data_IF_047789518701
#
_entry.id   IF_047789518701
#
_cell.length_a   1.000
_cell.length_b   1.000
_cell.length_c   1.000
_cell.angle_alpha   90.00
_cell.angle_beta   90.00
_cell.angle_gamma   90.00
#
_symmetry.space_group_name_H-M   'P 1'
#
loop_
_entity.id
_entity.type
_entity.pdbx_description
1 polymer ?
#
# COMPACT_ATOMS: atom_id res chain seq x y z
N UNK A 1 15.46 81.39 36.31
CA UNK A 1 14.31 80.55 36.19
C UNK A 1 14.58 79.36 35.31
N UNK A 2 14.61 77.97 36.21
CA UNK A 2 15.40 77.00 35.18
C UNK A 2 13.66 76.01 35.36
N UNK A 3 13.65 75.45 33.67
CA UNK A 3 12.04 74.72 33.43
C UNK A 3 12.70 73.19 33.16
N UNK A 4 11.43 73.13 34.35
CA UNK A 4 12.23 71.50 34.44
C UNK A 4 11.38 71.11 33.42
N UNK A 5 11.84 69.82 32.66
CA UNK A 5 11.05 68.95 31.95
C UNK A 5 11.10 67.93 32.12
N UNK A 6 9.82 67.47 32.12
CA UNK A 6 8.93 66.10 32.52
C UNK A 6 8.64 64.94 31.42
N UNK A 7 10.27 64.13 32.26
CA UNK A 7 10.22 62.88 31.48
C UNK A 7 9.31 61.71 31.38
N UNK A 8 8.66 61.54 30.88
CA UNK A 8 7.68 61.08 30.13
C UNK A 8 7.67 58.92 30.06
N UNK A 9 8.15 58.88 30.88
CA UNK A 9 8.55 57.06 30.67
C UNK A 9 7.68 56.20 30.38
N UNK A 10 7.38 55.96 29.23
CA UNK A 10 6.75 54.76 28.45
C UNK A 10 7.18 53.61 29.52
N UNK A 11 6.36 52.82 30.23
CA UNK A 11 6.59 51.37 30.36
C UNK A 11 6.14 50.13 28.86
N UNK A 12 6.32 50.18 28.49
CA UNK A 12 5.88 49.08 27.19
C UNK A 12 5.89 47.37 27.95
N UNK A 13 4.47 47.06 28.28
CA UNK A 13 4.48 45.74 29.06
C UNK A 13 4.14 44.74 27.94
N UNK A 14 6.00 44.24 27.63
CA UNK A 14 5.29 42.74 27.20
C UNK A 14 4.49 41.52 27.44
N UNK A 15 3.16 41.65 27.34
CA UNK A 15 2.02 40.58 27.20
C UNK A 15 2.70 39.49 26.52
N UNK A 16 3.34 38.43 27.57
CA UNK A 16 3.33 37.38 26.87
C UNK A 16 2.27 36.31 26.87
N UNK A 17 1.95 36.44 25.84
CA UNK A 17 0.62 35.00 25.71
C UNK A 17 1.51 33.65 25.87
N UNK A 18 1.50 33.52 27.32
CA UNK A 18 1.90 31.66 27.30
C UNK A 18 0.39 31.09 27.12
N UNK A 19 0.66 30.50 25.56
CA UNK A 19 -0.24 29.86 24.92
C UNK A 19 0.00 28.07 25.51
N UNK A 20 -1.01 27.90 26.20
CA UNK A 20 -1.55 26.65 26.80
C UNK A 20 -1.16 25.76 25.49
N UNK A 21 -0.40 25.51 25.07
CA UNK A 21 -0.55 24.15 24.30
C UNK A 21 -1.08 22.54 24.91
N UNK A 22 -2.18 22.48 24.68
CA UNK A 22 -2.87 21.52 25.22
C UNK A 22 -2.34 20.31 24.17
N UNK A 23 -1.13 19.28 25.24
CA UNK A 23 -0.56 18.07 24.29
C UNK A 23 -1.61 17.51 23.26
N UNK A 24 -1.77 17.29 22.44
CA UNK A 24 -2.73 16.37 22.00
C UNK A 24 -3.11 15.20 22.42
N UNK A 25 -4.33 14.56 22.76
CA UNK A 25 -4.63 13.47 23.02
C UNK A 25 -3.88 12.57 22.42
N UNK A 26 -3.13 11.75 23.44
CA UNK A 26 -2.82 10.17 22.54
C UNK A 26 -3.93 9.10 22.76
N UNK A 27 -4.39 9.47 21.15
CA UNK A 27 -5.56 8.68 20.29
C UNK A 27 -4.81 6.92 19.72
N UNK A 28 -3.99 6.50 19.87
CA UNK A 28 -2.81 5.68 19.11
C UNK A 28 -3.87 4.13 20.05
N UNK A 29 -4.26 3.94 20.98
CA UNK A 29 -5.10 2.71 21.61
C UNK A 29 -5.89 2.52 20.83
N UNK A 30 -6.99 3.81 20.76
CA UNK A 30 -8.33 3.78 20.09
C UNK A 30 -7.89 3.39 18.62
N UNK A 31 -7.24 4.40 18.11
CA UNK A 31 -6.61 3.77 16.45
C UNK A 31 -6.92 2.68 15.66
N UNK A 32 -5.79 2.33 17.12
CA UNK A 32 -5.18 0.64 16.63
C UNK A 32 -6.44 -0.50 16.50
N UNK A 33 -7.15 -0.03 17.55
CA UNK A 33 -8.67 -0.97 17.69
C UNK A 33 -9.32 -0.42 16.50
N UNK A 34 -9.38 0.62 16.28
CA UNK A 34 -10.51 0.86 15.01
C UNK A 34 -10.10 0.25 13.37
N UNK A 35 -8.19 0.31 13.55
CA UNK A 35 -7.38 -0.15 11.99
C UNK A 35 -7.90 -2.06 12.39
N UNK A 36 -8.04 -2.34 13.41
CA UNK A 36 -7.98 -4.08 13.47
C UNK A 36 -9.72 -4.55 13.47
N UNK A 37 -10.56 -3.57 13.70
CA UNK A 37 -11.81 -3.68 13.87
C UNK A 37 -12.12 -3.54 12.40
N UNK A 38 -11.35 -2.71 11.23
CA UNK A 38 -11.78 -2.73 9.80
C UNK A 38 -10.97 -3.77 9.01
N UNK A 39 -10.03 -3.82 9.74
CA UNK A 39 -8.96 -5.37 8.92
C UNK A 39 -10.15 -6.87 9.34
N UNK A 40 -10.65 -7.07 10.18
CA UNK A 40 -11.42 -7.89 10.70
C UNK A 40 -12.83 -7.93 9.54
N UNK A 41 -13.46 -6.69 9.57
CA UNK A 41 -14.28 -7.00 8.45
C UNK A 41 -13.92 -7.12 6.82
N UNK A 42 -12.56 -6.41 6.65
CA UNK A 42 -12.06 -7.16 5.44
C UNK A 42 -11.56 -8.63 5.25
N UNK A 43 -11.30 -8.98 6.18
CA UNK A 43 -11.31 -10.64 5.85
C UNK A 43 -12.31 -11.32 5.79
N UNK A 44 -13.34 -10.84 6.67
CA UNK A 44 -14.65 -11.96 6.58
C UNK A 44 -15.41 -11.96 5.44
N UNK A 45 -15.23 -10.68 4.81
CA UNK A 45 -16.34 -10.22 3.89
C UNK A 45 -15.18 -10.94 2.29
N UNK A 46 -13.99 -10.81 2.48
CA UNK A 46 -12.78 -11.64 1.51
C UNK A 46 -13.49 -13.24 1.65
N UNK A 47 -13.57 -14.00 2.48
CA UNK A 47 -14.09 -14.94 3.22
C UNK A 47 -15.33 -15.65 2.69
N UNK A 48 -16.07 -14.41 2.44
CA UNK A 48 -17.45 -14.82 2.38
C UNK A 48 -17.49 -14.42 0.94
N UNK A 49 -16.83 -13.88 0.04
CA UNK A 49 -16.63 -13.71 -1.53
C UNK A 49 -17.12 -12.86 -1.64
N UNK A 50 -17.52 -11.41 -0.51
CA UNK A 50 -18.11 -10.30 -1.18
C UNK A 50 -17.17 -9.15 -1.13
N UNK A 51 -16.82 -9.06 -2.79
CA UNK A 51 -16.24 -8.42 -3.17
C UNK A 51 -16.14 -6.56 -2.69
N UNK A 52 -17.19 -5.94 -2.33
CA UNK A 52 -17.63 -5.09 -2.07
C UNK A 52 -16.99 -4.30 -0.96
N UNK A 53 -17.94 -5.73 0.35
CA UNK A 53 -16.82 -5.41 1.47
C UNK A 53 -15.68 -5.82 1.83
N UNK A 54 -14.60 -6.87 1.25
CA UNK A 54 -13.46 -6.62 1.00
C UNK A 54 -12.26 -5.47 0.25
N UNK A 55 -13.55 -4.67 -0.12
CA UNK A 55 -12.56 -2.91 -0.95
C UNK A 55 -13.45 -2.02 0.31
N UNK A 56 -14.19 -2.09 1.23
CA UNK A 56 -14.50 -1.42 2.11
C UNK A 56 -13.66 -0.75 2.61
N UNK A 57 -12.48 -1.16 2.68
CA UNK A 57 -11.37 -0.01 3.74
C UNK A 57 -10.60 0.43 3.21
N UNK A 58 -10.53 0.82 1.64
CA UNK A 58 -9.63 1.12 0.77
C UNK A 58 -10.07 2.34 0.46
N UNK A 59 -9.15 3.55 0.79
CA UNK A 59 -9.40 4.51 0.51
C UNK A 59 -9.52 4.68 -1.44
N UNK A 60 -10.89 5.72 -1.72
CA UNK A 60 -10.83 5.94 -3.42
C UNK A 60 -9.88 6.08 -4.18
N UNK A 61 -8.76 6.99 -3.64
CA UNK A 61 -7.14 6.75 -4.42
C UNK A 61 -5.55 5.97 -4.20
N UNK A 62 -6.42 4.59 -3.56
CA UNK A 62 -5.40 4.13 -3.03
C UNK A 62 -4.95 2.97 -3.84
N UNK A 63 -3.47 3.13 -3.70
CA UNK A 63 -2.57 2.21 -4.64
C UNK A 63 -2.33 0.84 -4.18
N UNK A 64 -2.60 -0.44 -5.14
CA UNK A 64 -2.78 -1.74 -4.91
C UNK A 64 -1.35 -2.36 -5.66
N UNK A 65 -0.41 -2.75 -5.13
CA UNK A 65 0.65 -3.61 -5.51
C UNK A 65 1.32 -4.70 -5.19
N UNK A 66 0.24 -5.41 -6.59
CA UNK A 66 0.16 -7.15 -6.12
C UNK A 66 1.44 -7.65 -7.18
N UNK A 67 2.05 -8.71 -6.61
CA UNK A 67 3.19 -9.08 -7.46
C UNK A 67 3.05 -9.47 -8.57
N UNK A 68 4.25 -9.07 -9.00
CA UNK A 68 4.12 -9.44 -11.29
C UNK A 68 3.30 -9.16 -11.57
N UNK A 69 2.81 -7.74 -11.44
CA UNK A 69 1.63 -7.04 -11.71
C UNK A 69 1.79 -5.37 -11.73
N UNK A 70 1.69 -4.66 -12.82
CA UNK A 70 1.34 -3.29 -12.42
C UNK A 70 0.84 -2.79 -11.71
N UNK A 71 1.05 -1.74 -11.12
CA UNK A 71 0.38 -0.66 -10.15
C UNK A 71 -0.83 -0.54 -10.38
N UNK A 72 -2.00 -0.96 -9.61
CA UNK A 72 -2.95 -0.49 -9.74
C UNK A 72 -3.65 0.92 -9.20
N UNK A 73 -4.13 1.54 -9.18
CA UNK A 73 -4.19 2.98 -8.73
C UNK A 73 -6.06 2.87 -8.96
N UNK A 74 -6.54 3.24 -7.49
CA UNK A 74 -7.83 3.66 -7.20
C UNK A 74 -8.94 2.97 -6.76
N UNK A 75 -9.57 2.58 -6.22
CA UNK A 75 -10.71 1.74 -5.54
C UNK A 75 -11.12 1.06 -6.52
N UNK A 76 -11.67 1.36 -7.35
CA UNK A 76 -12.30 0.50 -8.26
C UNK A 76 -11.69 -0.59 -8.82
N UNK A 77 -10.61 0.26 -9.39
CA UNK A 77 -9.66 -0.87 -9.94
C UNK A 77 -9.10 -2.02 -8.97
N UNK A 78 -8.96 -1.30 -7.68
CA UNK A 78 -8.38 -2.10 -6.82
C UNK A 78 -10.00 -3.43 -6.57
N UNK A 79 -10.87 -3.05 -6.62
CA UNK A 79 -12.04 -3.65 -6.81
C UNK A 79 -11.99 -5.18 -8.20
N UNK A 80 -11.90 -4.49 -9.15
CA UNK A 80 -11.61 -4.99 -10.08
C UNK A 80 -10.56 -6.64 -10.16
N UNK A 81 -9.63 -5.96 -9.40
CA UNK A 81 -8.57 -7.08 -9.11
C UNK A 81 -8.92 -8.22 -8.09
N UNK A 82 -10.02 -7.66 -6.97
CA UNK A 82 -10.03 -8.29 -5.74
C UNK A 82 -11.83 -9.44 -6.51
N UNK A 83 -12.47 -8.51 -7.21
CA UNK A 83 -13.03 -9.57 -8.21
C UNK A 83 -12.72 -10.95 -8.88
N UNK A 84 -11.50 -10.53 -9.76
CA UNK A 84 -10.74 -11.83 -10.40
C UNK A 84 -10.47 -12.55 -9.25
N UNK A 85 -9.65 -11.91 -8.25
CA UNK A 85 -8.93 -13.04 -7.13
C UNK A 85 -9.76 -13.66 -6.67
N UNK A 86 -10.85 -13.62 -5.90
CA UNK A 86 -12.57 -14.57 -5.35
C UNK A 86 -12.99 -14.95 -6.37
N UNK A 87 -13.16 -14.31 -7.40
CA UNK A 87 -14.09 -15.28 -8.86
C UNK A 87 -13.33 -16.20 -9.26
N UNK A 88 -12.01 -16.75 -8.44
CA UNK A 88 -11.25 -17.90 -8.66
C UNK A 88 -12.12 -19.15 -8.01
N UNK A 89 -12.04 -20.82 -8.70
CA UNK A 89 -12.73 -21.58 -8.47
C UNK A 89 -11.94 -21.96 -6.95
N UNK A 90 -13.09 -22.44 -5.81
CA UNK A 90 -11.83 -23.23 -4.80
C UNK A 90 -10.74 -21.58 -3.88
N UNK A 91 -11.28 -20.61 -3.97
CA UNK A 91 -10.83 -19.67 -3.49
C UNK A 91 -11.07 -19.60 -2.01
N UNK A 92 -9.74 -19.62 -0.88
CA UNK A 92 -9.79 -19.01 0.37
C UNK A 92 -8.65 -18.51 0.09
N UNK A 93 -9.03 -17.51 1.54
CA UNK A 93 -7.99 -16.88 2.09
C UNK A 93 -7.98 -16.29 3.26
N UNK A 94 -6.89 -16.29 4.26
CA UNK A 94 -6.70 -15.83 5.59
C UNK A 94 -5.32 -15.52 5.68
N UNK A 95 -5.64 -14.30 6.81
CA UNK A 95 -4.61 -13.44 7.29
C UNK A 95 -4.37 -12.83 8.75
N UNK A 96 -3.22 -12.83 9.41
CA UNK A 96 -3.53 -12.14 10.40
C UNK A 96 -2.41 -11.00 10.67
N UNK A 97 -3.00 -10.31 11.49
CA UNK A 97 -1.77 -8.34 11.69
C UNK A 97 -0.73 -9.46 12.44
N UNK A 98 0.70 -9.37 12.37
CA UNK A 98 2.05 -9.54 12.60
C UNK A 98 2.18 -8.42 13.55
N UNK A 99 2.01 -7.32 13.17
CA UNK A 99 2.62 -6.42 13.53
C UNK A 99 1.38 -4.93 13.00
N UNK A 100 1.38 -3.93 14.55
CA UNK A 100 0.54 -2.44 13.91
C UNK A 100 0.67 -1.55 14.86
N UNK A 101 1.42 -0.46 13.90
CA UNK A 101 1.82 0.63 14.60
C UNK A 101 1.10 1.74 14.08
N UNK A 102 0.32 3.02 15.28
CA UNK A 102 0.36 4.10 14.61
C UNK A 102 1.14 5.08 15.01
N UNK A 103 1.43 6.48 14.09
CA UNK A 103 2.10 7.18 13.74
C UNK A 103 1.79 8.27 15.69
N UNK A 104 3.03 8.70 15.97
CA UNK A 104 2.46 9.71 17.25
C UNK A 104 1.25 10.74 16.99
N UNK A 105 1.03 11.16 15.59
CA UNK A 105 0.57 12.38 15.26
C UNK A 105 -1.07 11.97 15.02
N UNK A 106 -1.16 10.28 15.22
CA UNK A 106 -2.86 9.53 15.02
C UNK A 106 -2.72 9.94 13.62
N UNK A 107 -1.92 10.05 12.28
CA UNK A 107 -2.81 10.00 11.03
C UNK A 107 -2.68 9.21 10.02
N UNK A 108 -1.39 8.48 10.98
CA UNK A 108 -0.88 7.54 9.56
C UNK A 108 -0.96 6.21 10.83
N UNK A 109 -0.88 4.95 10.01
CA UNK A 109 -0.51 3.45 10.63
C UNK A 109 -0.13 2.90 9.28
N UNK A 110 0.79 1.98 9.64
CA UNK A 110 1.04 1.16 9.04
C UNK A 110 0.80 -0.70 9.79
N UNK A 111 0.25 -1.79 9.25
CA UNK A 111 0.12 -3.00 9.39
C UNK A 111 1.29 -3.89 8.50
N UNK A 112 1.77 -4.91 9.33
CA UNK A 112 2.25 -5.93 8.51
C UNK A 112 2.00 -7.48 8.96
N UNK A 113 1.46 -8.11 7.75
CA UNK A 113 0.90 -9.37 7.67
C UNK A 113 1.42 -10.77 7.64
N UNK A 114 0.95 -11.55 7.70
CA UNK A 114 1.29 -13.56 7.45
C UNK A 114 -0.26 -13.54 6.55
N UNK A 115 -0.03 -13.87 5.80
CA UNK A 115 -1.17 -14.58 4.31
C UNK A 115 -1.44 -15.95 3.91
N UNK A 116 -2.38 -16.56 4.16
CA UNK A 116 -2.49 -18.16 3.10
C UNK A 116 -3.33 -17.49 2.68
N UNK A 117 -3.34 -18.08 1.27
CA UNK A 117 -4.25 -18.58 0.13
C UNK A 117 -4.59 -19.83 -0.45
N UNK A 118 -5.41 -20.07 -1.07
CA UNK A 118 -5.85 -20.99 -2.21
C UNK A 118 -6.80 -20.82 -3.15
N UNK A 119 -6.64 -21.41 -4.36
CA UNK A 119 -7.62 -21.43 -5.14
C UNK A 119 -7.40 -22.87 -6.21
N UNK A 120 -8.21 -23.34 -6.96
CA UNK A 120 -8.43 -24.02 -8.16
C UNK A 120 -6.91 -23.74 -9.19
N UNK A 121 -6.30 -24.57 -9.61
CA UNK A 121 -5.21 -24.45 -10.47
C UNK A 121 -6.15 -25.31 -11.85
N UNK A 122 -5.57 -24.61 -12.95
CA UNK A 122 -6.55 -24.97 -14.78
C UNK A 122 -6.91 -26.67 -14.85
N UNK A 123 -6.23 -27.39 -13.96
CA UNK A 123 -6.21 -28.97 -13.90
C UNK A 123 -7.12 -29.52 -13.04
N UNK A 124 -7.70 -28.50 -12.11
CA UNK A 124 -8.13 -28.52 -10.75
C UNK A 124 -7.72 -29.22 -9.45
N UNK A 125 -6.58 -29.03 -9.80
CA UNK A 125 -5.31 -29.07 -8.34
C UNK A 125 -5.35 -27.46 -7.86
N UNK A 126 -5.46 -27.93 -6.43
CA UNK A 126 -5.28 -26.94 -5.18
C UNK A 126 -4.09 -26.27 -5.49
N UNK A 127 -4.09 -24.88 -5.94
CA UNK A 127 -2.80 -23.95 -5.40
C UNK A 127 -2.63 -23.18 -4.18
N UNK A 128 -1.92 -23.48 -3.97
CA UNK A 128 -1.89 -22.62 -2.05
C UNK A 128 -1.00 -21.50 -2.29
N UNK A 129 -0.58 -20.34 -1.86
CA UNK A 129 0.28 -19.79 -1.50
C UNK A 129 0.15 -19.01 -0.02
N UNK A 130 1.19 -18.55 -0.07
CA UNK A 130 1.38 -18.05 1.59
C UNK A 130 2.62 -16.86 1.39
N UNK A 131 2.92 -15.73 1.91
CA UNK A 131 3.32 -14.79 2.23
C UNK A 131 3.37 -13.70 3.29
N UNK A 132 3.59 -12.35 2.83
CA UNK A 132 3.59 -11.36 3.66
C UNK A 132 3.20 -10.43 2.86
N UNK A 133 2.31 -9.71 3.55
CA UNK A 133 1.75 -8.08 3.39
C UNK A 133 1.63 -6.89 3.86
N UNK A 134 1.87 -5.67 3.60
CA UNK A 134 1.95 -4.41 4.06
C UNK A 134 1.11 -3.11 4.01
N UNK A 135 -0.03 -3.36 4.31
CA UNK A 135 -0.58 -2.03 4.49
C UNK A 135 -0.54 -1.09 4.99
N UNK A 136 -0.16 0.30 4.29
CA UNK A 136 -0.35 2.16 4.96
C UNK A 136 -1.61 2.45 5.22
N UNK A 137 -2.29 2.66 6.06
CA UNK A 137 -3.39 3.63 6.69
C UNK A 137 -3.71 4.72 7.12
N UNK A 138 -4.17 5.70 6.55
CA UNK A 138 -4.46 7.18 6.91
C UNK A 138 -6.02 7.29 7.35
N UNK A 139 -5.60 7.96 8.29
CA UNK A 139 -7.29 8.75 9.13
C UNK A 139 -7.59 9.89 8.05
N UNK A 140 -8.97 9.53 7.48
CA UNK A 140 -9.78 10.41 6.84
C UNK A 140 -10.41 11.70 7.67
N UNK A 141 -10.43 12.96 7.20
CA UNK A 141 -11.25 13.98 7.59
C UNK A 141 -12.13 13.46 8.56
N UNK A 142 -13.09 12.56 8.76
CA UNK A 142 -14.16 12.36 8.69
C UNK A 142 -13.79 11.11 10.25
N UNK A 143 -12.47 10.73 9.89
CA UNK A 143 -11.91 9.89 11.44
C UNK A 143 -11.88 8.22 10.77
N UNK A 144 -12.25 7.87 9.62
CA UNK A 144 -12.46 6.63 9.47
C UNK A 144 -10.73 6.17 8.91
N UNK A 145 -10.18 5.64 8.75
CA UNK A 145 -9.21 4.67 8.56
C UNK A 145 -9.26 4.16 7.44
N UNK A 146 -8.49 4.12 6.50
CA UNK A 146 -8.35 4.08 5.08
C UNK A 146 -7.17 3.15 4.70
N UNK A 147 -6.75 2.47 4.31
CA UNK A 147 -5.80 1.81 3.36
C UNK A 147 -5.54 2.84 1.99
N UNK A 148 -4.75 3.16 2.12
CA UNK A 148 -3.50 4.05 0.84
C UNK A 148 -2.73 3.62 0.16
N UNK A 149 -2.01 2.47 0.66
CA UNK A 149 -1.59 1.67 -0.10
C UNK A 149 -1.35 0.17 0.46
N UNK A 150 -1.10 -0.90 -0.20
CA UNK A 150 -1.32 -2.54 0.18
C UNK A 150 -0.75 -2.90 -0.94
N UNK A 151 0.77 -4.00 0.04
CA UNK A 151 1.49 -4.68 -1.13
C UNK A 151 1.42 -6.34 -0.35
N UNK A 152 1.54 -7.18 -1.31
CA UNK A 152 1.59 -8.73 -1.01
C UNK A 152 2.91 -9.15 -1.38
N UNK A 153 3.58 -10.13 -1.15
CA UNK A 153 4.40 -11.08 -2.30
C UNK A 153 4.21 -12.63 -1.43
N UNK A 154 4.55 -13.10 -2.22
CA UNK A 154 4.71 -14.89 -1.96
C UNK A 154 5.77 -15.24 -1.68
N UNK A 155 6.00 -15.92 -0.37
CA UNK A 155 7.16 -17.02 -0.33
C UNK A 155 7.32 -18.18 -0.80
N UNK A 156 6.98 -18.07 -1.76
CA UNK A 156 7.36 -19.37 -3.03
C UNK A 156 7.78 -19.01 -3.90
N UNK A 157 9.06 -20.31 -4.24
CA UNK A 157 10.11 -19.75 -5.25
C UNK A 157 9.59 -19.59 -6.28
N UNK A 158 9.91 -18.44 -6.82
CA UNK A 158 9.40 -17.86 -8.25
C UNK A 158 10.14 -19.22 -9.37
N UNK A 159 9.21 -19.72 -10.36
CA UNK A 159 9.54 -20.38 -11.20
C UNK A 159 10.44 -20.08 -11.74
N UNK A 160 11.57 -20.64 -12.13
CA UNK A 160 12.34 -19.80 -13.08
C UNK A 160 11.84 -20.06 -14.20
N UNK A 161 11.01 -18.96 -15.13
CA UNK A 161 10.31 -19.45 -16.54
C UNK A 161 12.07 -19.53 -17.19
N UNK A 162 11.80 -20.86 -17.67
CA UNK A 162 13.00 -21.56 -18.53
C UNK A 162 13.21 -19.87 -19.62
N UNK A 163 14.74 -19.85 -19.44
CA UNK A 163 15.08 -18.92 -20.57
C UNK A 163 14.47 -19.04 -22.23
N UNK A 164 13.84 -18.78 -22.58
CA UNK A 164 13.84 -18.60 -23.81
C UNK A 164 15.09 -18.87 -24.54
N UNK A 165 15.42 -19.81 -25.49
CA UNK A 165 16.67 -20.16 -26.35
C UNK A 165 17.08 -19.21 -26.98
N UNK A 166 18.28 -18.25 -26.65
CA UNK A 166 19.03 -17.25 -27.14
C UNK A 166 18.67 -17.33 -28.44
N UNK A 167 18.18 -17.31 -29.56
CA UNK A 167 18.21 -17.17 -31.12
C UNK A 167 19.74 -16.54 -31.60
N UNK A 168 20.67 -17.81 -31.78
CA UNK A 168 21.80 -17.50 -32.05
C UNK A 168 21.83 -17.04 -33.67
N UNK A 169 22.14 -15.65 -33.59
CA UNK A 169 22.36 -14.39 -34.75
C UNK A 169 23.12 -15.26 -36.05
N UNK A 170 22.81 -15.92 -36.86
CA UNK A 170 23.39 -16.27 -37.71
C UNK A 170 23.70 -15.16 -38.78
N UNK A 171 25.35 -15.32 -38.49
CA UNK A 171 26.27 -14.32 -38.79
C UNK A 171 26.00 -15.12 -40.41
N UNK A 172 25.76 -14.19 -41.37
CA UNK A 172 25.19 -14.06 -43.01
C UNK A 172 26.82 -13.12 -43.36
N UNK A 173 27.45 -14.59 -43.55
CA UNK A 173 29.21 -14.40 -44.60
C UNK A 173 28.61 -13.59 -45.66
N UNK A 174 29.31 -12.04 -45.98
CA UNK A 174 29.00 -11.35 -46.67
C UNK A 174 30.22 -12.29 -47.96
N UNK A 175 29.62 -12.94 -48.96
CA UNK A 175 29.90 -13.02 -50.32
C UNK A 175 30.96 -12.06 -50.45
N UNK A 176 31.89 -12.20 -51.24
CA UNK A 176 33.16 -11.33 -51.41
C UNK A 176 32.50 -10.43 -52.96
N UNK A 177 32.64 -9.77 -53.36
CA UNK A 177 32.64 -8.54 -54.81
C UNK A 177 33.08 -8.86 -55.73
N UNK A 178 33.70 -9.65 -56.57
CA UNK A 178 34.24 -9.65 -57.68
C UNK A 178 34.50 -8.77 -58.33
N UNK A 179 35.66 -8.09 -58.12
CA UNK A 179 35.61 -6.81 -59.14
C UNK A 179 35.89 -7.07 -60.86
N UNK A 180 34.82 -5.84 -61.61
CA UNK A 180 34.81 -5.92 -62.78
C UNK A 180 36.53 -5.71 -63.34
N UNK A 181 37.02 -7.19 -64.39
CA UNK A 181 38.33 -6.31 -65.36
C UNK A 181 37.99 -5.40 -66.46
N UNK A 182 38.72 -4.46 -66.41
CA UNK A 182 39.04 -3.29 -67.31
C UNK A 182 39.73 -3.71 -68.66
N UNK A 183 39.21 -3.77 -70.11
CA UNK A 183 40.02 -3.83 -70.64
C UNK A 183 40.20 -2.44 -71.18
#
# INVERSE_FOLDING_TARGET
>A
MPRYGTVLMLTLASFCCAGCQTEPTDTRALDERAIRDADAATLKAAQANDVDGAVASYADDASWLPPNSPLVHGKAAIRAGWAKLIGNPGFTIDWQIDKLEVSRAGDLAYTIYTYQMAFDGANGKPITDQGKDMAVWKKQADGAWKMVADTFNSDLAVKSQAKTPETKHQTVKRRPRKRPKTS
#
